data_IF_015427301707
#
_entry.id   IF_015427301707
#
_cell.length_a   1.000
_cell.length_b   1.000
_cell.length_c   1.000
_cell.angle_alpha   90.00
_cell.angle_beta   90.00
_cell.angle_gamma   90.00
#
_symmetry.space_group_name_H-M   'P 1'
#
loop_
_entity.id
_entity.type
_entity.pdbx_description
1 polymer ?
#
# COMPACT_ATOMS: atom_id res chain seq x y z
N UNK A 1 15.80 -12.12 26.29
CA UNK A 1 16.45 -10.44 26.20
C UNK A 1 17.67 -10.96 25.69
N UNK A 2 18.05 -10.26 24.18
CA UNK A 2 19.47 -10.57 23.54
C UNK A 2 20.84 -10.42 24.49
N UNK A 3 20.70 -11.25 25.69
CA UNK A 3 21.97 -11.12 26.30
C UNK A 3 22.73 -12.28 26.31
N UNK A 4 23.48 -12.69 25.40
CA UNK A 4 24.68 -14.04 25.52
C UNK A 4 25.87 -13.63 26.20
N UNK A 5 26.02 -12.17 27.62
CA UNK A 5 27.02 -12.63 27.99
C UNK A 5 28.18 -11.83 27.69
N UNK A 6 28.41 -11.58 26.01
CA UNK A 6 29.53 -11.26 25.12
C UNK A 6 29.12 -9.95 25.21
N UNK A 7 28.68 -9.04 25.20
CA UNK A 7 28.40 -7.83 25.05
C UNK A 7 28.61 -7.09 23.81
N UNK A 8 28.76 -8.62 22.62
CA UNK A 8 28.84 -8.18 21.37
C UNK A 8 27.86 -8.66 20.41
N UNK A 9 26.73 -8.06 20.16
CA UNK A 9 25.93 -8.43 19.41
C UNK A 9 26.00 -8.19 17.61
N UNK A 10 26.19 -8.98 17.00
CA UNK A 10 26.14 -9.24 15.31
C UNK A 10 24.87 -7.87 14.47
N UNK A 11 25.30 -7.04 13.92
CA UNK A 11 24.56 -6.44 13.24
C UNK A 11 24.31 -6.91 12.45
N UNK A 12 23.26 -7.06 11.64
CA UNK A 12 22.48 -7.73 10.02
C UNK A 12 21.48 -6.79 9.59
N UNK A 13 21.71 -6.47 8.18
CA UNK A 13 20.53 -5.79 7.63
C UNK A 13 19.23 -6.73 7.85
N UNK A 14 18.07 -5.59 8.58
CA UNK A 14 16.93 -5.84 8.78
C UNK A 14 16.07 -6.32 7.46
N UNK A 15 15.66 -7.91 7.89
CA UNK A 15 14.64 -8.49 6.98
C UNK A 15 13.30 -8.08 6.76
N UNK A 16 12.87 -7.25 7.56
CA UNK A 16 11.82 -6.49 7.21
C UNK A 16 11.64 -5.32 6.52
N UNK A 17 12.94 -4.69 6.50
CA UNK A 17 12.97 -3.66 5.85
C UNK A 17 13.05 -3.91 4.46
N UNK A 18 13.92 -4.78 4.16
CA UNK A 18 14.50 -5.50 2.77
C UNK A 18 12.80 -6.41 2.24
N UNK A 19 11.80 -6.76 2.78
CA UNK A 19 10.67 -6.97 1.93
C UNK A 19 9.58 -5.86 2.01
N UNK A 20 9.82 -4.94 3.04
CA UNK A 20 9.09 -3.51 2.44
C UNK A 20 9.80 -3.01 0.95
N UNK A 21 11.00 -2.60 1.11
CA UNK A 21 11.57 -2.41 0.15
C UNK A 21 11.09 -3.43 -1.08
N UNK A 22 11.25 -4.62 -1.30
CA UNK A 22 11.18 -5.51 -2.41
C UNK A 22 9.38 -5.23 -2.54
N UNK A 23 8.54 -4.95 -1.77
CA UNK A 23 6.68 -4.89 -1.67
C UNK A 23 6.86 -4.02 -2.38
N UNK A 24 7.18 -2.99 -2.01
CA UNK A 24 7.03 -1.48 -2.69
C UNK A 24 7.50 -1.25 -4.33
N UNK A 25 8.59 -2.03 -4.58
CA UNK A 25 9.48 -2.22 -5.91
C UNK A 25 8.04 -3.19 -6.74
N UNK A 26 7.42 -4.22 -5.97
CA UNK A 26 6.61 -4.99 -6.85
C UNK A 26 4.93 -4.15 -6.77
N UNK A 27 4.65 -3.48 -6.30
CA UNK A 27 3.34 -2.85 -6.15
C UNK A 27 3.24 -1.51 -6.91
N UNK A 28 4.50 -0.94 -7.10
CA UNK A 28 4.40 0.72 -7.73
C UNK A 28 4.11 0.47 -9.28
N UNK A 29 4.30 -0.23 -9.97
CA UNK A 29 3.49 -0.57 -10.83
C UNK A 29 2.11 -0.48 -11.39
N UNK A 30 1.20 -1.61 -10.07
CA UNK A 30 -0.01 -1.62 -9.77
C UNK A 30 -0.40 0.05 -9.21
N UNK A 31 0.05 0.68 -8.44
CA UNK A 31 -0.37 1.79 -7.65
C UNK A 31 -0.77 2.85 -9.12
N UNK A 32 0.82 2.68 -9.88
CA UNK A 32 0.50 3.75 -10.83
C UNK A 32 -0.27 3.43 -12.24
N UNK A 33 -0.68 2.42 -11.80
CA UNK A 33 -2.08 2.03 -12.93
C UNK A 33 -3.39 1.93 -12.16
N UNK A 34 -3.49 2.06 -10.75
CA UNK A 34 -4.77 2.51 -10.33
C UNK A 34 -5.44 3.96 -10.61
N UNK A 35 -3.60 4.71 -10.20
CA UNK A 35 -3.84 6.16 -10.08
C UNK A 35 -4.18 6.99 -11.52
N UNK A 36 -3.79 6.14 -12.53
CA UNK A 36 -4.08 6.90 -14.23
C UNK A 36 -5.50 5.35 -14.99
N UNK A 37 -5.92 4.73 -14.09
CA UNK A 37 -6.71 3.89 -14.54
C UNK A 37 -7.88 4.59 -15.47
N UNK A 38 -8.40 6.00 -14.77
CA UNK A 38 -9.43 6.84 -15.56
C UNK A 38 -8.98 7.77 -16.35
N UNK A 39 -7.90 7.73 -17.10
CA UNK A 39 -7.15 9.07 -17.41
C UNK A 39 -7.73 9.11 -18.90
N UNK A 40 -7.96 7.67 -19.39
CA UNK A 40 -8.31 7.52 -20.93
C UNK A 40 -9.88 8.20 -20.39
N UNK A 41 -10.60 7.68 -19.85
CA UNK A 41 -12.21 8.19 -19.74
C UNK A 41 -12.12 9.88 -19.57
N UNK A 42 -11.19 10.00 -18.72
CA UNK A 42 -11.61 11.70 -18.36
C UNK A 42 -11.12 12.38 -19.34
N UNK A 43 -10.31 12.30 -20.36
CA UNK A 43 -9.94 12.33 -21.92
C UNK A 43 -10.75 12.53 -22.58
N UNK A 44 -11.21 11.33 -22.75
CA UNK A 44 -12.39 10.99 -23.68
C UNK A 44 -14.29 12.35 -23.17
N UNK A 45 -13.93 12.08 -22.27
CA UNK A 45 -15.12 13.20 -21.55
C UNK A 45 -14.90 14.92 -22.16
N UNK A 46 -13.15 15.07 -21.62
CA UNK A 46 -13.09 16.52 -21.82
C UNK A 46 -13.07 16.79 -23.87
N UNK A 47 -12.47 15.77 -24.31
CA UNK A 47 -12.75 15.96 -26.01
C UNK A 47 -14.03 16.40 -26.39
N UNK A 48 -15.18 16.48 -25.20
CA UNK A 48 -16.59 16.65 -25.94
C UNK A 48 -17.18 15.86 -26.83
N UNK A 49 -16.35 13.79 -26.41
CA UNK A 49 -16.65 13.07 -26.54
C UNK A 49 -18.31 12.66 -26.55
N UNK A 50 -19.23 13.04 -25.39
CA UNK A 50 -20.40 13.12 -25.17
C UNK A 50 -21.00 14.48 -24.46
N UNK A 51 -21.90 14.62 -24.83
CA UNK A 51 -22.34 16.48 -24.45
C UNK A 51 -23.74 16.01 -24.12
N UNK A 52 -23.94 17.15 -23.22
CA UNK A 52 -25.62 17.43 -22.69
C UNK A 52 -25.93 16.55 -21.22
N UNK A 53 -26.93 17.01 -20.96
CA UNK A 53 -27.24 17.23 -19.19
C UNK A 53 -26.78 15.70 -18.19
N UNK A 54 -27.03 14.58 -18.91
CA UNK A 54 -26.59 13.18 -18.72
C UNK A 54 -25.13 13.72 -18.75
N UNK A 55 -24.16 13.51 -19.78
CA UNK A 55 -22.79 13.67 -19.53
C UNK A 55 -22.20 14.44 -18.78
N UNK A 56 -22.82 15.65 -18.34
CA UNK A 56 -22.31 15.79 -17.26
C UNK A 56 -22.99 15.68 -16.00
N UNK A 57 -23.33 14.70 -15.76
CA UNK A 57 -23.86 14.20 -14.31
C UNK A 57 -22.68 13.00 -14.55
N UNK A 58 -22.36 12.19 -15.89
CA UNK A 58 -21.77 11.18 -15.71
C UNK A 58 -20.34 11.91 -15.78
N UNK A 59 -19.93 12.78 -16.48
CA UNK A 59 -18.30 13.50 -15.88
C UNK A 59 -17.93 13.73 -14.24
N UNK A 60 -19.24 14.23 -13.97
CA UNK A 60 -18.75 14.16 -12.38
C UNK A 60 -18.61 13.40 -11.13
N UNK A 61 -19.59 12.24 -11.92
CA UNK A 61 -19.60 10.61 -11.21
C UNK A 61 -17.80 10.62 -11.29
N UNK A 62 -17.66 10.60 -12.71
CA UNK A 62 -16.52 9.89 -12.88
C UNK A 62 -15.09 10.12 -12.52
N UNK A 63 -15.60 11.86 -12.45
CA UNK A 63 -13.74 12.48 -11.86
C UNK A 63 -13.53 12.50 -10.27
N UNK A 64 -15.02 12.06 -9.97
CA UNK A 64 -15.35 12.25 -8.18
C UNK A 64 -14.51 10.09 -7.61
N UNK A 65 -14.45 9.47 -9.06
CA UNK A 65 -13.92 7.89 -8.98
C UNK A 65 -12.80 8.33 -9.28
N UNK A 66 -12.12 9.32 -10.41
CA UNK A 66 -11.16 8.88 -10.50
C UNK A 66 -9.86 9.44 -9.14
N UNK A 67 -10.66 10.78 -8.27
CA UNK A 67 -9.76 11.61 -7.02
C UNK A 67 -10.00 10.29 -6.47
N UNK A 68 -10.74 9.66 -6.11
CA UNK A 68 -10.96 8.58 -4.56
C UNK A 68 -9.95 7.46 -5.25
N UNK A 69 -9.55 6.88 -6.27
CA UNK A 69 -9.16 6.10 -6.95
C UNK A 69 -7.41 6.78 -6.87
N UNK A 70 -7.03 7.43 -7.09
CA UNK A 70 -5.75 8.40 -7.04
C UNK A 70 -5.62 8.49 -5.50
N UNK A 71 -6.14 9.08 -4.65
CA UNK A 71 -5.91 9.14 -3.48
C UNK A 71 -6.03 7.61 -2.43
N UNK A 72 -6.91 6.87 -2.91
CA UNK A 72 -6.45 5.35 -2.16
C UNK A 72 -5.09 4.67 -2.69
N UNK A 73 -5.04 5.09 -4.08
CA UNK A 73 -3.08 4.32 -4.28
C UNK A 73 -2.06 5.37 -3.83
N UNK A 74 -2.14 6.54 -3.03
CA UNK A 74 -1.19 7.33 -2.58
C UNK A 74 -1.11 6.91 -1.61
N UNK A 75 -2.14 6.86 -0.39
CA UNK A 75 -2.45 6.76 0.85
C UNK A 75 -1.64 5.26 1.17
N UNK A 76 -1.98 4.29 0.30
CA UNK A 76 -1.34 3.42 0.17
C UNK A 76 0.21 2.91 -0.24
N UNK A 77 0.60 3.96 -1.02
CA UNK A 77 1.86 3.78 -1.38
C UNK A 77 2.43 4.60 0.29
N UNK A 78 1.90 5.81 0.77
CA UNK A 78 2.70 6.67 1.44
C UNK A 78 2.72 5.49 2.97
N UNK A 79 1.50 5.01 3.24
CA UNK A 79 1.75 3.82 4.31
C UNK A 79 3.20 3.23 4.33
N UNK A 80 3.21 2.28 3.13
CA UNK A 80 4.66 1.67 3.11
C UNK A 80 6.03 2.35 2.98
N UNK A 81 5.98 3.43 2.49
CA UNK A 81 6.88 4.78 2.48
C UNK A 81 7.24 4.97 4.48
N UNK A 82 6.25 5.19 4.91
CA UNK A 82 6.02 5.53 6.09
C UNK A 82 6.65 4.68 6.73
N UNK A 83 6.07 3.02 6.72
CA UNK A 83 6.88 1.50 7.27
C UNK A 83 7.75 1.57 7.07
N UNK A 84 8.88 1.50 5.71
CA UNK A 84 10.09 1.91 5.42
C UNK A 84 10.83 2.77 6.43
N UNK A 85 10.45 3.49 6.45
CA UNK A 85 11.01 4.54 7.09
C UNK A 85 11.28 4.45 8.79
N UNK A 86 10.12 4.28 9.32
CA UNK A 86 10.15 3.83 10.93
C UNK A 86 11.21 2.05 11.21
N UNK A 87 11.20 1.79 9.91
CA UNK A 87 12.42 0.70 10.29
C UNK A 87 13.44 0.73 10.13
N UNK A 88 14.49 0.50 11.04
CA UNK A 88 15.90 0.63 11.12
C UNK A 88 16.83 -0.35 10.20
N UNK A 89 17.73 0.42 9.25
CA UNK A 89 18.67 -0.48 8.33
C UNK A 89 19.37 -1.71 9.23
N UNK A 90 19.91 -1.82 10.30
CA UNK A 90 20.43 -2.89 10.94
C UNK A 90 19.56 -3.10 12.41
N UNK A 91 19.49 -4.30 12.53
CA UNK A 91 19.20 -5.41 13.65
C UNK A 91 19.81 -6.31 13.72
N UNK A 92 19.46 -6.28 15.63
CA UNK A 92 20.50 -7.75 16.15
C UNK A 92 20.18 -9.09 15.42
N UNK A 93 20.75 -9.70 14.95
CA UNK A 93 20.80 -11.50 14.83
C UNK A 93 20.30 -12.32 15.18
N UNK A 94 20.22 -11.73 16.61
CA UNK A 94 19.05 -12.65 17.31
C UNK A 94 17.35 -12.32 17.28
N UNK A 95 17.31 -10.50 17.14
CA UNK A 95 16.36 -10.44 16.92
C UNK A 95 15.39 -10.56 15.23
N UNK A 96 16.12 -11.43 14.42
CA UNK A 96 15.66 -11.65 13.29
C UNK A 96 15.12 -13.18 13.03
N UNK A 97 15.49 -13.87 14.23
CA UNK A 97 15.09 -14.88 14.32
C UNK A 97 14.02 -15.59 15.27
N UNK A 98 13.58 -14.31 15.64
CA UNK A 98 12.02 -14.83 17.04
C UNK A 98 10.98 -13.65 16.52
N UNK A 99 10.94 -13.59 14.74
CA UNK A 99 10.01 -12.60 14.28
C UNK A 99 9.28 -13.54 13.34
N UNK A 100 8.34 -14.62 13.40
CA UNK A 100 7.27 -15.37 13.13
C UNK A 100 6.02 -14.18 12.54
N UNK A 101 5.91 -14.03 11.57
CA UNK A 101 4.56 -12.94 11.12
C UNK A 101 3.18 -13.40 12.12
N UNK A 102 3.15 -12.80 13.07
CA UNK A 102 2.01 -13.02 13.71
C UNK A 102 0.57 -11.84 12.77
N UNK A 103 0.21 -11.94 11.64
CA UNK A 103 -1.13 -11.74 11.15
C UNK A 103 -2.04 -12.22 12.07
N UNK A 104 -2.92 -11.41 12.83
CA UNK A 104 -4.02 -11.74 13.73
C UNK A 104 -5.18 -11.39 12.30
N UNK A 105 -5.04 -12.06 11.40
CA UNK A 105 -6.10 -12.08 10.51
C UNK A 105 -7.57 -12.38 11.10
N UNK A 106 -8.00 -11.02 12.00
CA UNK A 106 -9.31 -11.26 12.90
C UNK A 106 -10.82 -11.41 11.35
N UNK A 107 -11.08 -12.34 11.18
CA UNK A 107 -12.07 -12.76 10.23
C UNK A 107 -13.52 -12.58 11.34
N UNK A 108 -14.13 -12.01 11.21
CA UNK A 108 -15.63 -11.55 12.09
C UNK A 108 -16.29 -12.77 11.74
N UNK A 109 -16.90 -13.56 12.60
CA UNK A 109 -17.79 -14.33 12.31
C UNK A 109 -18.99 -14.08 11.40
N UNK A 110 -19.18 -14.82 10.07
CA UNK A 110 -20.54 -14.63 9.43
C UNK A 110 -21.42 -15.21 10.59
N UNK A 111 -22.28 -14.72 11.24
CA UNK A 111 -23.42 -14.86 11.51
C UNK A 111 -24.38 -14.89 10.83
N UNK A 112 -25.19 -15.71 10.13
CA UNK A 112 -26.39 -15.59 9.32
C UNK A 112 -26.35 -17.29 9.48
N UNK A 113 -28.04 -17.83 10.57
CA UNK A 113 -28.82 -18.36 10.34
C UNK A 113 -29.31 -18.46 11.55
N UNK A 114 -30.75 -18.40 11.59
CA UNK A 114 -32.13 -18.48 12.49
C UNK A 114 -32.79 -17.95 12.40
#
# INVERSE_FOLDING_TARGET
MCDDGTGTHEMVPNPRKERLRTTLTHLAPDLEALRTAFDPAERAMSAGAWTGRPADRFGDGLSARARRLGRAAEQAREQLLEELAAEPEEVRRCETLGGAPFFPLSTPPLGSGG
#
